data_IF_129126196728
#
_entry.id   IF_129126196728
#
_cell.length_a   1.000
_cell.length_b   1.000
_cell.length_c   1.000
_cell.angle_alpha   90.00
_cell.angle_beta   90.00
_cell.angle_gamma   90.00
#
_symmetry.space_group_name_H-M   'P 1'
#
loop_
_entity.id
_entity.type
_entity.pdbx_description
1 polymer ?
#
# COMPACT_ATOMS: atom_id res chain seq x y z
N UNK A 1 -65.92 -50.25 8.86
CA UNK A 1 -64.65 -50.84 8.91
C UNK A 1 -63.87 -49.70 8.18
N UNK A 2 -62.88 -50.07 8.66
CA UNK A 2 -61.33 -49.27 8.83
C UNK A 2 -61.61 -47.41 8.12
N UNK A 3 -60.94 -46.37 8.81
CA UNK A 3 -59.85 -45.91 9.59
C UNK A 3 -58.54 -46.03 9.04
N UNK A 4 -57.99 -44.49 8.66
CA UNK A 4 -56.67 -44.59 8.72
C UNK A 4 -56.96 -43.05 8.36
N UNK A 5 -56.36 -42.62 9.66
CA UNK A 5 -54.81 -42.09 10.25
C UNK A 5 -53.58 -41.22 9.46
N UNK A 6 -54.09 -40.29 9.25
CA UNK A 6 -52.99 -39.27 8.65
C UNK A 6 -52.61 -38.52 9.58
N UNK A 7 -50.77 -38.55 9.89
CA UNK A 7 -50.37 -38.10 10.83
C UNK A 7 -49.53 -36.67 10.49
N UNK A 8 -49.39 -36.01 10.92
CA UNK A 8 -48.23 -34.57 10.32
C UNK A 8 -47.36 -35.10 10.75
N UNK A 9 -45.95 -34.80 10.01
CA UNK A 9 -44.31 -35.21 10.01
C UNK A 9 -43.83 -33.64 10.87
N UNK A 10 -43.45 -34.10 12.06
CA UNK A 10 -42.39 -33.02 12.93
C UNK A 10 -40.88 -33.22 11.70
N UNK A 11 -41.01 -31.96 11.17
CA UNK A 11 -39.74 -31.31 11.00
C UNK A 11 -39.25 -30.25 12.28
N UNK A 12 -38.36 -30.42 13.26
CA UNK A 12 -38.17 -29.62 13.76
C UNK A 12 -36.87 -29.49 13.55
N UNK A 13 -36.15 -27.98 13.41
CA UNK A 13 -34.88 -27.25 12.82
C UNK A 13 -33.62 -27.85 13.60
N UNK A 14 -32.51 -28.64 13.45
CA UNK A 14 -31.26 -28.35 14.24
C UNK A 14 -30.95 -27.51 14.38
N UNK A 15 -30.49 -27.48 15.90
CA UNK A 15 -29.27 -27.00 16.34
C UNK A 15 -27.73 -26.84 15.54
N UNK A 16 -27.40 -25.83 14.98
CA UNK A 16 -26.07 -26.25 14.63
C UNK A 16 -25.35 -25.00 15.75
N UNK A 17 -24.66 -26.06 16.56
CA UNK A 17 -23.94 -24.88 17.87
C UNK A 17 -23.03 -24.58 17.22
N UNK A 18 -22.12 -23.52 17.44
CA UNK A 18 -20.83 -23.04 16.65
C UNK A 18 -19.44 -23.54 17.27
N UNK A 19 -19.13 -24.67 16.57
CA UNK A 19 -17.88 -25.13 16.48
C UNK A 19 -16.62 -24.15 17.02
N UNK A 20 -16.08 -24.58 18.12
CA UNK A 20 -14.65 -23.21 18.89
C UNK A 20 -14.05 -23.50 17.76
N UNK A 21 -13.20 -22.01 17.32
CA UNK A 21 -12.51 -22.23 16.63
C UNK A 21 -10.83 -22.39 17.42
N UNK A 22 -9.92 -23.52 16.87
CA UNK A 22 -8.32 -23.63 17.49
C UNK A 22 -7.78 -22.00 17.53
N UNK A 23 -7.06 -21.64 18.73
CA UNK A 23 -6.15 -20.44 18.41
C UNK A 23 -4.95 -20.63 17.37
N UNK A 24 -5.21 -19.25 16.46
CA UNK A 24 -4.19 -19.25 15.48
C UNK A 24 -2.80 -19.35 15.86
N UNK A 25 -1.61 -20.42 15.59
CA UNK A 25 -0.21 -19.76 15.97
C UNK A 25 0.54 -19.15 15.21
N UNK A 26 1.14 -18.23 15.82
CA UNK A 26 1.99 -17.29 15.33
C UNK A 26 3.22 -17.74 15.02
N UNK A 27 3.64 -18.08 13.67
CA UNK A 27 4.73 -18.37 13.50
C UNK A 27 6.64 -17.27 14.23
N UNK A 28 7.31 -18.22 14.95
CA UNK A 28 8.42 -17.56 15.07
C UNK A 28 9.09 -16.12 14.24
N UNK A 29 9.66 -15.47 14.84
CA UNK A 29 10.92 -15.10 14.76
C UNK A 29 11.91 -15.59 14.07
N UNK A 30 12.77 -14.09 13.16
CA UNK A 30 13.87 -13.77 12.55
C UNK A 30 14.61 -13.34 14.09
N UNK A 31 15.80 -14.33 14.29
CA UNK A 31 16.71 -14.38 14.93
C UNK A 31 18.03 -13.64 14.18
N UNK A 32 18.85 -13.04 14.47
CA UNK A 32 20.23 -12.46 14.12
C UNK A 32 21.07 -13.48 13.77
N UNK A 33 21.55 -12.93 13.11
CA UNK A 33 23.20 -13.24 12.29
C UNK A 33 24.52 -14.24 13.26
N UNK A 34 24.53 -14.94 13.85
CA UNK A 34 25.85 -15.14 14.53
C UNK A 34 26.87 -15.36 14.15
N UNK A 35 28.18 -14.75 14.68
CA UNK A 35 29.62 -15.04 14.34
C UNK A 35 29.47 -16.86 14.02
N UNK A 36 30.79 -16.92 12.78
CA UNK A 36 31.74 -18.06 12.76
C UNK A 36 33.04 -17.47 13.66
N UNK A 37 33.66 -18.40 14.02
CA UNK A 37 35.22 -18.49 14.29
C UNK A 37 35.78 -19.48 13.82
N UNK A 38 37.31 -19.07 12.59
CA UNK A 38 37.60 -20.30 11.94
C UNK A 38 39.23 -19.10 12.32
N UNK A 39 39.98 -20.22 12.50
CA UNK A 39 41.65 -20.35 12.81
C UNK A 39 42.06 -20.49 11.42
N UNK A 40 43.17 -19.49 11.21
CA UNK A 40 44.27 -20.00 10.51
C UNK A 40 45.48 -19.74 10.90
N UNK A 41 46.58 -20.03 11.88
CA UNK A 41 47.71 -20.07 12.07
C UNK A 41 48.47 -19.96 10.64
N UNK A 42 49.15 -19.19 10.35
CA UNK A 42 50.26 -19.09 8.59
C UNK A 42 51.86 -18.00 10.03
N UNK A 43 52.76 -18.93 10.27
CA UNK A 43 53.79 -18.68 10.49
C UNK A 43 54.88 -17.80 9.11
N UNK A 44 55.05 -16.38 9.93
CA UNK A 44 56.20 -15.92 8.74
C UNK A 44 57.46 -15.12 9.16
N UNK A 45 58.42 -15.75 9.39
CA UNK A 45 59.49 -15.16 10.74
C UNK A 45 60.13 -14.27 9.83
N UNK A 46 60.25 -12.85 9.54
CA UNK A 46 61.30 -11.45 9.19
C UNK A 46 61.26 -10.53 10.19
N UNK A 47 62.71 -10.31 10.76
CA UNK A 47 63.14 -9.25 11.69
C UNK A 47 62.91 -7.69 10.66
N UNK A 48 62.88 -7.25 12.10
CA UNK A 48 63.06 -5.76 10.98
C UNK A 48 62.79 -4.44 11.95
N UNK A 49 63.07 -4.52 13.33
CA UNK A 49 64.19 -3.37 13.88
C UNK A 49 63.57 -2.00 13.50
N UNK A 50 62.72 -1.51 14.80
CA UNK A 50 63.08 -0.16 15.33
C UNK A 50 62.03 0.12 16.68
N UNK A 51 62.86 -0.25 17.56
CA UNK A 51 62.32 0.52 18.85
C UNK A 51 62.22 1.98 19.21
N UNK A 52 61.05 2.74 19.31
CA UNK A 52 60.61 3.77 20.01
C UNK A 52 59.75 3.75 21.10
N UNK A 53 60.05 3.83 22.55
CA UNK A 53 58.91 4.24 23.38
C UNK A 53 58.30 5.17 23.72
N UNK A 54 56.76 5.39 23.34
CA UNK A 54 56.45 6.74 24.12
C UNK A 54 56.28 6.93 25.63
N UNK A 55 57.08 8.20 25.59
CA UNK A 55 57.37 8.42 27.05
C UNK A 55 55.93 8.77 27.96
N UNK A 56 56.43 8.29 29.15
CA UNK A 56 54.67 8.50 29.95
C UNK A 56 54.44 9.92 30.11
N UNK A 57 53.10 10.34 29.89
CA UNK A 57 52.81 11.59 29.98
C UNK A 57 52.72 11.72 31.66
N UNK A 58 52.92 12.84 32.34
CA UNK A 58 53.09 13.10 33.71
C UNK A 58 50.85 13.46 33.92
N UNK A 59 50.33 13.24 35.32
CA UNK A 59 49.17 12.97 35.26
C UNK A 59 48.52 14.84 35.04
N UNK A 60 47.64 14.97 34.34
CA UNK A 60 47.45 16.68 34.76
C UNK A 60 46.45 17.06 36.41
N UNK A 61 46.88 17.79 37.05
CA UNK A 61 45.98 18.42 38.07
C UNK A 61 44.61 18.23 38.00
N UNK A 62 44.05 17.64 39.11
CA UNK A 62 42.39 17.61 38.99
C UNK A 62 42.13 18.95 39.13
N UNK A 63 41.25 19.25 37.99
CA UNK A 63 39.85 19.91 38.24
C UNK A 63 39.19 19.93 39.57
N UNK A 64 38.74 21.28 40.07
CA UNK A 64 37.82 21.06 41.31
C UNK A 64 36.03 20.68 40.75
N UNK A 65 35.33 19.82 41.28
CA UNK A 65 34.57 19.76 40.51
C UNK A 65 33.16 21.01 40.68
N UNK A 66 32.63 21.34 39.42
CA UNK A 66 31.81 22.44 39.14
C UNK A 66 30.32 21.61 39.82
N UNK A 67 29.62 22.99 40.60
CA UNK A 67 28.20 22.69 41.13
C UNK A 67 27.47 22.41 40.65
N UNK A 68 26.47 20.77 40.87
CA UNK A 68 25.60 20.50 40.27
C UNK A 68 24.28 21.21 40.18
N UNK A 69 24.25 21.36 38.86
CA UNK A 69 22.94 22.39 37.84
C UNK A 69 21.76 21.12 38.47
N UNK A 70 20.67 22.02 39.42
CA UNK A 70 19.78 20.82 38.99
C UNK A 70 18.50 20.45 37.69
N UNK A 71 18.49 19.02 37.50
CA UNK A 71 17.62 18.63 36.19
C UNK A 71 17.37 19.65 35.69
N UNK A 72 17.05 20.64 34.52
CA UNK A 72 16.15 20.69 34.47
C UNK A 72 15.42 19.74 33.43
N UNK A 73 13.76 19.96 33.65
CA UNK A 73 12.44 19.06 33.65
C UNK A 73 12.60 18.75 31.80
N UNK A 74 13.19 18.26 31.54
CA UNK A 74 12.73 17.09 29.93
C UNK A 74 11.43 17.89 29.25
N UNK A 75 11.62 18.79 28.26
CA UNK A 75 10.15 18.66 28.18
C UNK A 75 9.68 17.41 27.54
N UNK A 76 8.06 17.70 28.02
CA UNK A 76 7.36 16.52 27.57
C UNK A 76 7.28 16.65 26.34
N UNK A 77 7.43 15.24 25.54
CA UNK A 77 7.43 15.39 24.21
C UNK A 77 6.22 15.83 23.61
N UNK A 78 6.67 17.12 22.84
CA UNK A 78 5.38 17.72 21.91
C UNK A 78 4.48 16.68 21.10
N UNK A 79 2.75 16.34 21.13
CA UNK A 79 2.57 15.57 20.08
C UNK A 79 2.96 15.95 18.77
N UNK A 80 3.51 15.11 18.58
CA UNK A 80 3.93 15.01 16.57
C UNK A 80 3.18 15.59 15.96
N UNK A 81 3.78 17.12 15.47
CA UNK A 81 3.20 17.67 14.40
C UNK A 81 2.27 17.35 13.91
N UNK A 82 0.46 17.17 14.15
CA UNK A 82 -0.44 17.04 13.01
C UNK A 82 0.13 17.87 11.66
N UNK A 83 -0.58 17.42 11.03
CA UNK A 83 -0.12 17.69 9.17
C UNK A 83 -0.81 18.99 9.21
N UNK A 84 -0.93 20.34 9.97
CA UNK A 84 -1.65 21.42 9.46
C UNK A 84 -1.45 22.26 8.30
N UNK A 85 -1.99 21.53 7.23
CA UNK A 85 -2.23 22.37 6.45
C UNK A 85 -1.96 21.61 5.18
N UNK A 86 -1.20 20.28 4.98
CA UNK A 86 -1.14 19.48 4.04
C UNK A 86 -2.92 18.51 4.05
N UNK A 87 -3.46 18.58 2.61
CA UNK A 87 -4.46 17.96 2.37
C UNK A 87 -4.05 16.13 2.76
N UNK A 88 -5.20 15.33 2.75
CA UNK A 88 -4.75 13.94 3.25
C UNK A 88 -4.57 13.70 1.78
N UNK A 89 -5.37 14.07 0.59
CA UNK A 89 -5.77 13.54 -0.71
C UNK A 89 -5.61 14.78 -1.66
N UNK A 90 -4.56 15.10 -2.76
CA UNK A 90 -4.34 15.93 -3.31
C UNK A 90 -4.98 15.66 -4.85
N UNK A 91 -5.81 16.64 -5.29
CA UNK A 91 -6.52 16.37 -6.53
C UNK A 91 -6.22 17.44 -7.82
N UNK A 92 -5.39 16.23 -8.82
CA UNK A 92 -4.81 17.03 -9.68
C UNK A 92 -6.14 17.14 -11.47
N UNK A 93 -6.20 18.02 -11.44
CA UNK A 93 -7.50 17.73 -12.84
C UNK A 93 -6.83 18.75 -13.89
N UNK A 94 -6.69 17.23 -14.44
CA UNK A 94 -6.15 17.25 -16.20
C UNK A 94 -7.12 17.67 -17.12
N UNK A 95 -6.89 18.48 -18.05
CA UNK A 95 -8.03 19.02 -18.73
C UNK A 95 -7.63 18.74 -20.43
N UNK A 96 -8.08 17.87 -20.77
CA UNK A 96 -8.02 17.27 -22.13
C UNK A 96 -9.64 17.45 -23.01
N UNK A 97 -8.33 18.16 -24.26
CA UNK A 97 -9.43 18.91 -25.37
C UNK A 97 -8.92 17.75 -26.48
N UNK A 98 -9.79 17.27 -27.47
CA UNK A 98 -9.66 16.20 -28.34
C UNK A 98 -10.86 15.22 -29.05
N UNK A 99 -10.61 14.23 -29.41
CA UNK A 99 -11.55 13.48 -29.80
C UNK A 99 -11.80 12.73 -28.77
N UNK A 100 -12.22 11.82 -28.98
CA UNK A 100 -12.96 10.59 -27.52
C UNK A 100 -11.50 10.08 -27.04
N UNK A 101 -11.10 9.84 -25.94
CA UNK A 101 -9.98 9.60 -25.09
C UNK A 101 -9.54 7.91 -25.58
N UNK A 102 -8.03 8.11 -25.75
CA UNK A 102 -7.90 6.57 -26.77
C UNK A 102 -8.16 5.93 -25.15
N UNK A 103 -8.85 4.55 -25.43
CA UNK A 103 -9.07 3.46 -24.52
C UNK A 103 -7.71 2.45 -24.36
N UNK A 104 -6.95 3.11 -24.84
CA UNK A 104 -5.51 1.88 -25.44
C UNK A 104 -4.72 1.95 -24.14
N UNK A 105 -4.97 3.24 -23.37
CA UNK A 105 -3.90 2.81 -21.95
C UNK A 105 -4.52 3.06 -20.51
N UNK A 106 -4.58 2.13 -20.06
CA UNK A 106 -5.03 2.11 -18.65
C UNK A 106 -5.08 3.74 -17.59
N UNK A 107 -6.05 4.42 -17.46
CA UNK A 107 -6.01 5.87 -16.82
C UNK A 107 -5.48 5.75 -15.62
N UNK A 108 -4.09 6.87 -15.36
CA UNK A 108 -3.20 6.94 -13.99
C UNK A 108 -4.37 7.75 -13.21
N UNK A 109 -4.68 6.73 -12.40
CA UNK A 109 -6.23 7.43 -11.70
C UNK A 109 -5.39 8.15 -9.89
N UNK A 110 -4.50 7.49 -9.56
CA UNK A 110 -3.94 7.45 -8.19
C UNK A 110 -2.40 7.60 -8.72
N UNK A 111 -1.75 8.06 -7.58
CA UNK A 111 -0.62 8.17 -7.10
C UNK A 111 -0.06 7.93 -5.43
N UNK A 112 0.31 7.25 -5.47
CA UNK A 112 0.74 6.56 -3.69
C UNK A 112 2.30 7.06 -3.95
N UNK A 113 2.95 7.99 -3.19
CA UNK A 113 4.18 8.53 -3.29
C UNK A 113 4.68 8.40 -1.14
N UNK A 114 5.71 7.10 -0.91
CA UNK A 114 6.53 7.48 -0.40
C UNK A 114 7.27 7.43 -0.73
N UNK A 115 8.60 7.21 0.51
CA UNK A 115 9.93 7.37 1.00
C UNK A 115 10.75 7.44 -0.47
N UNK A 116 11.22 6.40 -1.14
CA UNK A 116 11.29 5.54 -2.34
C UNK A 116 10.74 5.60 -3.56
N UNK A 117 9.60 5.14 -3.70
CA UNK A 117 9.00 4.58 -4.70
C UNK A 117 7.68 5.56 -5.02
N UNK A 118 6.60 5.85 -5.92
CA UNK A 118 5.55 5.79 -6.63
C UNK A 118 4.67 4.71 -7.28
N UNK A 119 3.32 4.63 -6.68
CA UNK A 119 2.63 3.48 -7.01
C UNK A 119 1.58 3.97 -8.03
N UNK A 120 1.51 4.33 -8.97
CA UNK A 120 0.78 4.32 -10.14
C UNK A 120 -0.49 3.74 -9.88
N UNK A 121 -1.51 4.16 -9.88
CA UNK A 121 -2.69 3.10 -10.10
C UNK A 121 -3.88 3.67 -10.87
N UNK A 122 -4.46 2.43 -11.26
CA UNK A 122 -5.89 2.46 -12.20
C UNK A 122 -7.04 2.91 -11.30
N UNK A 123 -8.28 3.03 -12.05
CA UNK A 123 -9.31 3.54 -11.46
C UNK A 123 -10.32 2.72 -10.73
N UNK A 124 -9.69 1.58 -11.07
CA UNK A 124 -10.59 -0.08 -9.95
C UNK A 124 -9.05 0.12 -8.47
N UNK A 125 -7.99 0.86 -8.45
CA UNK A 125 -7.53 0.65 -7.46
C UNK A 125 -6.40 -0.52 -7.80
N UNK A 126 -5.66 -1.30 -9.29
CA UNK A 126 -4.96 -1.76 -9.11
C UNK A 126 -3.38 -1.02 -9.44
N UNK A 127 -2.37 -1.31 -9.23
CA UNK A 127 -0.91 -1.15 -9.11
C UNK A 127 -0.64 -1.38 -10.46
N UNK A 128 -0.80 -0.26 -11.54
CA UNK A 128 -0.15 -0.97 -13.19
C UNK A 128 1.30 -0.36 -12.77
N UNK A 129 1.78 0.17 -12.35
CA UNK A 129 2.90 0.92 -12.67
C UNK A 129 3.70 1.22 -10.98
N UNK A 130 5.19 0.91 -11.03
CA UNK A 130 5.85 1.70 -9.69
C UNK A 130 7.25 2.15 -10.26
N UNK A 131 7.25 3.14 -9.78
CA UNK A 131 8.19 4.43 -9.90
C UNK A 131 9.37 4.44 -9.49
N UNK A 132 10.56 4.39 -9.21
CA UNK A 132 11.78 4.10 -8.32
C UNK A 132 11.78 6.08 -8.78
N UNK A 133 11.48 7.22 -6.97
CA UNK A 133 11.07 8.51 -6.99
C UNK A 133 12.88 9.23 -6.95
N UNK A 134 13.72 7.95 -6.75
CA UNK A 134 15.16 8.69 -7.11
C UNK A 134 15.54 9.45 -8.53
N UNK A 135 15.83 7.86 -9.13
CA UNK A 135 16.00 7.78 -10.18
C UNK A 135 15.30 8.25 -11.79
N UNK A 136 13.55 8.45 -11.21
CA UNK A 136 12.66 7.57 -11.85
C UNK A 136 12.17 6.67 -13.12
N UNK A 137 12.98 5.78 -12.52
CA UNK A 137 12.83 4.76 -13.98
C UNK A 137 11.79 3.74 -13.25
N UNK A 138 11.30 3.51 -13.96
CA UNK A 138 10.11 2.23 -13.54
C UNK A 138 10.67 1.11 -13.57
N UNK A 139 10.22 0.48 -12.26
CA UNK A 139 10.06 -0.65 -11.91
C UNK A 139 9.62 -1.80 -12.08
N UNK A 140 9.88 -2.85 -13.90
CA UNK A 140 8.70 -3.19 -14.40
C UNK A 140 8.51 -5.02 -13.63
N UNK A 141 9.55 -5.28 -12.19
CA UNK A 141 9.43 -6.49 -11.62
C UNK A 141 9.28 -6.11 -10.02
N UNK A 142 8.24 -5.27 -9.71
CA UNK A 142 7.85 -4.73 -8.46
C UNK A 142 6.73 -5.92 -7.96
N UNK A 143 6.33 -6.46 -6.83
CA UNK A 143 6.23 -7.00 -6.36
C UNK A 143 4.53 -6.52 -6.17
N UNK A 144 4.55 -5.23 -6.27
CA UNK A 144 3.07 -4.60 -6.16
C UNK A 144 2.11 -4.80 -7.34
N UNK A 145 2.83 -4.97 -8.47
CA UNK A 145 2.63 -4.99 -10.04
C UNK A 145 1.25 -5.68 -9.74
N UNK A 146 0.07 -5.33 -10.24
CA UNK A 146 -1.28 -6.26 -10.34
C UNK A 146 -2.01 -6.23 -8.98
N UNK A 147 -1.19 -5.92 -7.36
CA UNK A 147 -1.79 -6.24 -6.59
C UNK A 147 -2.98 -4.77 -6.28
N UNK A 148 -4.03 -4.64 -5.63
CA UNK A 148 -5.31 -3.77 -5.39
C UNK A 148 -5.01 -3.20 -4.19
N UNK A 149 -4.61 -1.78 -4.34
CA UNK A 149 -4.91 -1.20 -3.00
C UNK A 149 -6.28 -0.95 -2.47
N UNK A 150 -6.20 -1.45 -1.02
CA UNK A 150 -7.50 -1.69 -0.28
C UNK A 150 -7.68 -0.07 0.29
N UNK A 151 -6.40 0.34 0.97
CA UNK A 151 -6.41 1.50 1.95
C UNK A 151 -5.31 2.05 2.33
N UNK A 152 -4.93 2.45 3.77
CA UNK A 152 -3.86 2.60 4.03
C UNK A 152 -4.33 1.78 6.04
N UNK A 153 -3.04 1.74 6.64
CA UNK A 153 -2.93 1.22 7.86
C UNK A 153 -2.04 2.16 8.82
N UNK A 154 -2.60 2.13 9.90
CA UNK A 154 -1.89 2.98 10.88
C UNK A 154 -1.34 1.87 12.38
N UNK A 155 -0.49 2.01 12.73
CA UNK A 155 -0.49 1.37 14.36
C UNK A 155 0.16 1.95 15.02
N UNK A 156 -0.72 2.19 16.47
CA UNK A 156 -0.26 2.91 17.06
C UNK A 156 -0.42 2.16 18.79
N UNK A 157 0.46 1.31 19.23
CA UNK A 157 1.04 0.14 20.58
C UNK A 157 -0.03 -0.57 19.93
N UNK A 158 -1.29 -1.16 20.41
CA UNK A 158 -2.07 -2.02 20.46
C UNK A 158 -3.30 -1.55 19.33
N UNK A 159 -3.42 -0.52 19.09
CA UNK A 159 -4.35 -0.13 18.23
C UNK A 159 -3.99 0.29 16.66
N UNK A 160 -4.89 -0.23 15.72
CA UNK A 160 -4.98 -0.54 14.72
C UNK A 160 -5.83 0.87 13.41
N UNK A 161 -5.42 1.49 13.37
CA UNK A 161 -6.66 2.39 12.66
C UNK A 161 -6.01 2.01 10.88
N UNK A 162 -7.30 2.02 10.46
CA UNK A 162 -7.71 1.63 8.71
C UNK A 162 -8.37 2.59 8.19
N UNK A 163 -8.00 3.34 7.04
CA UNK A 163 -8.53 4.10 6.25
C UNK A 163 -9.00 3.92 4.84
N UNK A 164 -9.75 4.01 4.05
CA UNK A 164 -9.96 3.49 3.27
C UNK A 164 -10.90 4.91 2.17
N UNK A 165 -11.49 4.66 0.75
CA UNK A 165 -10.53 3.38 0.18
C UNK A 165 -8.62 3.88 -0.32
N UNK A 166 -8.36 5.05 0.28
CA UNK A 166 -7.38 5.65 0.39
C UNK A 166 -6.17 6.00 1.74
N UNK A 167 -5.14 5.54 1.74
CA UNK A 167 -4.06 5.56 2.82
C UNK A 167 -3.66 7.17 3.34
N UNK A 168 -3.94 7.40 4.74
CA UNK A 168 -3.73 8.23 4.67
C UNK A 168 -2.06 8.95 4.67
N UNK A 169 -1.58 10.11 4.74
CA UNK A 169 0.02 10.80 4.60
C UNK A 169 0.30 9.93 5.93
N UNK A 170 1.71 9.18 6.65
CA UNK A 170 1.89 8.92 7.72
C UNK A 170 1.84 7.73 7.61
N UNK A 171 0.55 6.98 6.69
CA UNK A 171 0.46 5.68 7.26
C UNK A 171 1.21 4.74 6.15
N UNK A 172 0.80 3.43 6.31
CA UNK A 172 1.35 2.51 5.58
C UNK A 172 -0.08 2.17 4.02
N UNK A 173 0.51 2.24 2.97
CA UNK A 173 -0.49 1.38 2.34
C UNK A 173 -0.70 0.04 1.72
N UNK A 174 -1.77 -0.45 1.74
CA UNK A 174 -1.97 -1.92 1.83
C UNK A 174 -2.63 -2.24 0.72
N UNK A 175 -1.91 -3.25 0.21
CA UNK A 175 -2.20 -3.97 -0.82
C UNK A 175 -2.91 -5.65 -0.84
N UNK A 176 -3.67 -5.97 -1.88
CA UNK A 176 -4.18 -7.14 -1.70
C UNK A 176 -4.00 -7.45 -2.96
N UNK A 177 -3.40 -9.32 -2.86
CA UNK A 177 -3.37 -9.64 -3.93
C UNK A 177 -4.95 -10.11 -4.82
N UNK A 178 -4.45 -9.30 -6.15
CA UNK A 178 -5.82 -9.65 -7.13
C UNK A 178 -5.64 -11.02 -7.54
N UNK A 179 -6.43 -12.45 -7.94
CA UNK A 179 -6.59 -13.72 -8.51
C UNK A 179 -5.50 -14.44 -8.41
N UNK A 180 -5.09 -14.16 -6.73
CA UNK A 180 -3.98 -15.44 -6.09
C UNK A 180 -3.63 -16.56 -6.87
N UNK A 181 -2.66 -16.12 -7.43
CA UNK A 181 -1.28 -16.45 -8.37
C UNK A 181 -0.68 -17.96 -7.85
N UNK A 182 -1.20 -18.65 -6.50
CA UNK A 182 -0.66 -19.47 -6.10
C UNK A 182 -1.57 -20.48 -5.25
N UNK A 183 -2.04 -20.97 -5.67
CA UNK A 183 -3.33 -22.06 -5.42
C UNK A 183 -4.48 -22.06 -4.76
N UNK A 184 -5.31 -22.73 -5.44
CA UNK A 184 -7.09 -22.69 -5.29
C UNK A 184 -6.56 -22.98 -3.50
N UNK A 185 -7.06 -22.11 -2.81
CA UNK A 185 -7.45 -22.64 -1.28
C UNK A 185 -6.59 -21.34 -0.25
N UNK A 186 -6.00 -20.54 -0.79
CA UNK A 186 -5.07 -19.35 -0.28
C UNK A 186 -5.47 -18.02 -0.04
N UNK A 187 -6.42 -17.54 1.05
CA UNK A 187 -6.75 -16.52 1.11
C UNK A 187 -5.86 -15.72 0.46
N UNK A 188 -6.18 -14.04 -0.26
CA UNK A 188 -5.02 -13.65 -1.02
C UNK A 188 -4.23 -12.56 0.57
N UNK A 189 -3.10 -12.85 -0.14
CA UNK A 189 -1.54 -12.17 0.67
C UNK A 189 -1.85 -10.74 0.98
N UNK A 190 -1.68 -10.18 2.19
CA UNK A 190 -1.95 -8.74 2.66
C UNK A 190 -0.31 -8.37 2.20
N UNK A 191 -0.04 -7.47 1.33
CA UNK A 191 1.27 -6.32 1.45
C UNK A 191 1.08 -5.00 2.05
N UNK A 192 2.30 -4.51 2.05
CA UNK A 192 1.94 -3.15 3.11
C UNK A 192 3.47 -2.49 2.41
N UNK A 193 3.26 -1.40 2.47
CA UNK A 193 4.65 -0.13 1.68
C UNK A 193 4.90 0.25 3.33
N UNK A 194 6.45 1.07 2.63
CA UNK A 194 6.57 2.10 3.30
C UNK A 194 5.35 3.34 3.75
N UNK A 195 5.67 3.78 4.41
CA UNK A 195 4.67 5.06 5.23
C UNK A 195 4.74 6.16 4.14
N UNK A 196 3.31 6.57 3.65
CA UNK A 196 2.99 7.44 2.38
C UNK A 196 3.21 8.83 2.87
N UNK A 197 3.92 9.49 1.93
CA UNK A 197 4.18 10.98 1.89
C UNK A 197 3.07 11.68 1.42
N UNK A 198 2.72 11.42 0.70
CA UNK A 198 0.95 12.08 -0.47
C UNK A 198 0.62 11.17 -1.20
N UNK A 199 -0.70 11.40 -1.30
CA UNK A 199 -1.59 10.98 -2.36
C UNK A 199 -2.35 11.85 -3.17
N UNK A 200 -1.98 11.18 -4.59
CA UNK A 200 -2.78 12.50 -5.66
C UNK A 200 -3.04 11.90 -6.44
N UNK A 201 -4.53 12.37 -6.58
CA UNK A 201 -5.74 11.47 -7.46
C UNK A 201 -6.01 12.68 -8.76
N UNK A 202 -5.56 12.12 -9.54
CA UNK A 202 -5.80 12.80 -10.90
C UNK A 202 -7.49 12.76 -11.53
N UNK A 203 -7.89 13.69 -11.97
CA UNK A 203 -9.27 13.63 -12.41
C UNK A 203 -9.21 14.08 -14.12
N UNK A 204 -9.27 13.42 -14.81
CA UNK A 204 -9.32 13.41 -16.15
C UNK A 204 -10.85 14.44 -16.78
N UNK A 205 -10.49 15.32 -17.10
CA UNK A 205 -11.85 16.16 -17.42
C UNK A 205 -11.74 16.08 -18.72
N UNK A 206 -12.13 15.06 -20.26
CA UNK A 206 -12.10 15.22 -21.25
C UNK A 206 -13.52 16.18 -21.89
N UNK A 207 -12.89 17.52 -22.29
CA UNK A 207 -14.08 17.49 -23.75
C UNK A 207 -13.77 17.78 -24.85
N UNK A 208 -15.16 16.78 -24.93
CA UNK A 208 -15.23 16.32 -26.67
C UNK A 208 -15.66 17.07 -27.59
N UNK A 209 -15.45 17.93 -28.22
CA UNK A 209 -15.98 19.10 -29.33
C UNK A 209 -16.82 18.00 -30.49
N UNK A 210 -17.67 18.51 -30.67
CA UNK A 210 -18.66 17.82 -31.49
C UNK A 210 -18.10 18.51 -33.10
N UNK A 211 -17.82 18.04 -33.65
CA UNK A 211 -17.32 18.14 -35.45
C UNK A 211 -18.17 17.86 -36.34
N UNK A 212 -19.72 17.43 -35.70
CA UNK A 212 -20.47 17.16 -36.43
C UNK A 212 -21.73 17.79 -36.23
N UNK A 213 -22.42 18.09 -36.75
CA UNK A 213 -23.82 19.05 -36.60
C UNK A 213 -24.80 17.96 -35.62
N UNK A 214 -25.09 18.39 -34.99
CA UNK A 214 -26.12 17.82 -34.21
C UNK A 214 -27.49 17.37 -34.80
N UNK A 215 -27.65 15.97 -35.33
CA UNK A 215 -28.48 15.83 -36.50
C UNK A 215 -29.42 16.24 -35.55
N UNK A 216 -30.50 16.91 -36.08
CA UNK A 216 -32.52 17.35 -35.64
C UNK A 216 -33.14 16.27 -35.48
N UNK A 217 -33.55 16.70 -34.42
CA UNK A 217 -34.33 15.47 -34.15
C UNK A 217 -35.37 14.65 -34.63
N UNK A 218 -35.96 15.06 -35.84
CA UNK A 218 -35.89 14.90 -37.05
C UNK A 218 -35.45 13.78 -38.18
N UNK A 219 -34.04 14.11 -37.95
CA UNK A 219 -33.25 13.12 -38.56
C UNK A 219 -33.07 11.09 -37.94
N UNK A 220 -33.68 11.85 -36.76
CA UNK A 220 -33.37 10.76 -35.62
C UNK A 220 -34.60 9.65 -35.55
N UNK A 221 -35.94 10.46 -36.15
CA UNK A 221 -37.15 9.85 -36.19
C UNK A 221 -37.56 9.14 -37.64
N UNK A 222 -37.41 9.82 -39.00
CA UNK A 222 -37.14 9.38 -40.14
C UNK A 222 -37.01 8.64 -40.01
N UNK A 223 -35.93 7.71 -39.22
CA UNK A 223 -34.88 6.14 -39.88
C UNK A 223 -36.08 4.96 -39.56
N UNK A 224 -37.76 5.54 -38.76
CA UNK A 224 -38.18 4.48 -38.11
C UNK A 224 -39.20 3.96 -38.98
N UNK A 225 -39.46 4.93 -40.21
CA UNK A 225 -40.50 4.23 -41.16
C UNK A 225 -40.28 2.99 -41.46
N UNK A 226 -41.07 1.62 -41.50
CA UNK A 226 -41.11 0.44 -42.26
C UNK A 226 -41.02 0.55 -43.85
N UNK A 227 -40.65 -0.50 -44.31
CA UNK A 227 -40.83 -0.35 -45.97
C UNK A 227 -42.06 -0.30 -45.83
N UNK A 228 -42.24 0.69 -47.70
CA UNK A 228 -43.84 -0.07 -48.16
C UNK A 228 -43.87 -1.19 -48.44
N UNK A 229 -45.31 -2.07 -47.89
CA UNK A 229 -45.68 -2.77 -48.22
C UNK A 229 -46.39 -3.00 -49.23
N UNK A 230 -45.51 -3.20 -50.06
CA UNK A 230 -45.67 -4.00 -51.57
C UNK A 230 -47.26 -4.22 -51.55
N UNK A 231 -48.53 -3.88 -52.47
CA UNK A 231 -49.65 -4.75 -52.64
C UNK A 231 -49.46 -4.70 -54.25
N UNK A 232 -49.65 -6.23 -54.53
CA UNK A 232 -49.57 -6.71 -55.81
C UNK A 232 -51.54 -6.51 -56.23
#
# INVERSE_FOLDING_TARGET
>A
MAQEDDKPGDDAPKDDAPKERAPYKTSPGYGPLGNRPADTLVDDPNAGDRRVPPTAQPPAPAQPPAPAQPPAAAPAAAPTATHRGTPVIEIEVIHEHGPAPSTDRPFRTVEIWTRNRIYTLDAVLICIEVTDRASRQIVGDHPFLGMRLVGGQHREGERIELSHPFPRPGTEAVFEEVGGTGRPGRAGGFSRTSAVSRVVLRLHIVTVMPNHVVPTWEEITGSILPPPINQD
#
